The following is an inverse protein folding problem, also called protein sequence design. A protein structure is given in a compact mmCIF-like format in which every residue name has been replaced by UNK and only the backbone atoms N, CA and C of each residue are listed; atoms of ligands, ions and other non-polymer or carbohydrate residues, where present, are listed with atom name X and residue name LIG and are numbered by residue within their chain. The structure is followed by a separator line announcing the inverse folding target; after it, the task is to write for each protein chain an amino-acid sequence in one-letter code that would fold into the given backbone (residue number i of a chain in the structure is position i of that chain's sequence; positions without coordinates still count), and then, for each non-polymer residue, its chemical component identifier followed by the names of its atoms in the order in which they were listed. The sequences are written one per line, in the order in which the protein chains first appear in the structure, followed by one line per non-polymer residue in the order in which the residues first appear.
data_IF_296924298551
#
_entry.id   IF_296924298551
#
_cell.length_a   1.000
_cell.length_b   1.000
_cell.length_c   1.000
_cell.angle_alpha   90.00
_cell.angle_beta   90.00
_cell.angle_gamma   90.00
#
_symmetry.space_group_name_H-M   'P 1'
#
loop_
_entity.id
_entity.type
_entity.pdbx_description
1 polymer ?
#
# COMPACT_ATOMS: atom_id res chain seq x y z
N UNK A 1 -54.16 28.53 -42.80
CA UNK A 1 -53.02 28.26 -42.12
C UNK A 1 -53.63 28.13 -40.69
N UNK A 2 -53.37 26.83 -40.08
CA UNK A 2 -53.26 26.11 -38.83
C UNK A 2 -51.98 26.21 -38.17
N UNK A 3 -52.01 27.53 -37.23
CA UNK A 3 -50.63 27.11 -36.60
C UNK A 3 -50.32 26.30 -35.14
N UNK A 4 -50.21 25.29 -35.29
CA UNK A 4 -49.43 24.09 -34.12
C UNK A 4 -48.64 25.11 -33.19
N UNK A 5 -49.33 25.23 -31.99
CA UNK A 5 -48.86 25.32 -30.85
C UNK A 5 -47.39 24.21 -30.25
N UNK A 6 -46.22 24.18 -30.61
CA UNK A 6 -45.60 23.21 -29.57
C UNK A 6 -45.18 23.66 -28.54
N UNK A 7 -45.54 23.23 -27.19
CA UNK A 7 -45.23 23.46 -26.00
C UNK A 7 -43.75 22.73 -26.12
N UNK A 8 -42.59 23.19 -25.70
CA UNK A 8 -41.80 22.67 -25.49
C UNK A 8 -41.61 22.84 -23.63
N UNK A 9 -41.74 21.64 -23.27
CA UNK A 9 -41.87 21.35 -21.97
C UNK A 9 -39.91 21.10 -21.55
N UNK A 10 -39.73 22.07 -20.93
CA UNK A 10 -38.43 22.05 -20.16
C UNK A 10 -38.49 21.36 -19.01
N UNK A 11 -37.84 19.95 -19.29
CA UNK A 11 -37.57 19.11 -18.16
C UNK A 11 -36.73 19.26 -17.66
N UNK A 12 -36.22 20.39 -16.84
CA UNK A 12 -35.22 20.59 -15.66
C UNK A 12 -35.08 19.59 -15.39
N UNK A 13 -34.17 19.01 -16.16
CA UNK A 13 -33.30 18.03 -15.29
C UNK A 13 -32.12 18.25 -14.89
N UNK A 14 -32.29 18.79 -13.36
CA UNK A 14 -31.18 19.28 -12.81
C UNK A 14 -30.18 17.83 -11.88
N UNK A 15 -29.61 17.78 -13.25
CA UNK A 15 -27.90 17.10 -13.55
C UNK A 15 -27.44 17.98 -12.10
N UNK A 16 -27.47 17.53 -10.74
CA UNK A 16 -26.64 17.88 -9.54
C UNK A 16 -25.48 16.42 -10.37
N UNK A 17 -24.45 17.53 -10.84
CA UNK A 17 -23.43 17.49 -10.68
C UNK A 17 -22.94 16.92 -8.83
N UNK A 18 -22.86 16.19 -8.42
CA UNK A 18 -22.68 15.56 -7.26
C UNK A 18 -21.77 16.00 -6.74
N UNK A 19 -21.07 16.81 -6.38
CA UNK A 19 -19.84 17.18 -5.93
C UNK A 19 -19.17 16.49 -4.27
N UNK A 20 -20.61 15.48 -4.21
CA UNK A 20 -19.99 14.46 -2.88
C UNK A 20 -18.80 14.02 -3.19
N UNK A 21 -17.70 15.06 -2.50
CA UNK A 21 -16.26 14.51 -1.87
C UNK A 21 -16.67 13.54 -0.82
N UNK A 22 -17.29 13.05 -0.18
CA UNK A 22 -17.59 11.94 0.32
C UNK A 22 -19.01 11.07 0.67
N UNK A 23 -19.15 9.62 0.58
CA UNK A 23 -20.42 9.09 0.29
C UNK A 23 -21.04 9.34 1.51
N UNK A 24 -22.38 8.73 1.72
CA UNK A 24 -22.92 9.26 3.14
C UNK A 24 -22.82 8.28 3.98
N UNK A 25 -22.90 8.44 5.21
CA UNK A 25 -22.19 7.65 6.25
C UNK A 25 -22.74 6.57 6.64
N UNK A 26 -24.49 6.57 6.23
CA UNK A 26 -24.63 5.22 6.11
C UNK A 26 -24.29 3.94 5.50
N UNK A 27 -23.73 4.44 4.25
CA UNK A 27 -23.15 3.45 3.44
C UNK A 27 -21.41 3.12 3.65
N UNK A 28 -20.97 3.86 4.50
CA UNK A 28 -19.80 3.32 4.67
C UNK A 28 -19.19 3.24 6.27
N UNK A 29 -19.86 2.77 7.19
CA UNK A 29 -20.29 2.45 8.64
C UNK A 29 -18.97 1.38 8.45
N UNK A 30 -18.20 0.95 9.80
CA UNK A 30 -18.26 2.33 10.84
C UNK A 30 -17.07 3.22 9.91
N UNK A 31 -16.39 3.15 8.76
CA UNK A 31 -15.62 4.13 8.28
C UNK A 31 -16.21 5.05 8.16
N UNK A 32 -15.09 6.42 8.62
CA UNK A 32 -15.83 7.77 7.95
C UNK A 32 -14.63 8.41 6.83
N UNK A 33 -15.30 8.98 6.29
CA UNK A 33 -14.54 9.90 5.40
C UNK A 33 -14.66 11.67 5.22
N UNK A 34 -13.57 12.24 5.47
CA UNK A 34 -13.11 14.10 5.34
C UNK A 34 -12.74 13.98 4.31
N UNK A 35 -12.70 15.31 3.84
CA UNK A 35 -11.68 15.81 2.63
C UNK A 35 -12.67 17.41 2.05
N UNK A 36 -11.55 17.23 0.68
CA UNK A 36 -12.39 18.18 0.14
C UNK A 36 -12.05 17.59 -1.51
N UNK A 37 -12.27 18.07 -2.86
CA UNK A 37 -12.09 17.65 -4.05
C UNK A 37 -10.91 16.87 -4.26
N UNK A 38 -9.74 17.57 -3.52
CA UNK A 38 -8.50 16.54 -3.99
C UNK A 38 -7.79 16.28 -2.61
N UNK A 39 -8.82 15.99 -1.33
CA UNK A 39 -7.82 15.64 -0.05
C UNK A 39 -9.01 14.44 0.54
N UNK A 40 -9.28 13.63 0.05
CA UNK A 40 -10.27 12.40 0.56
C UNK A 40 -9.62 11.83 1.39
N UNK A 41 -10.12 11.70 3.07
CA UNK A 41 -9.54 10.91 3.75
C UNK A 41 -10.51 9.40 4.11
N UNK A 42 -10.48 8.36 3.94
CA UNK A 42 -10.99 7.12 4.39
C UNK A 42 -10.40 6.52 5.55
N UNK A 43 -11.16 6.42 6.53
CA UNK A 43 -10.60 5.89 7.42
C UNK A 43 -11.32 4.80 8.36
N UNK A 44 -11.05 3.63 8.27
CA UNK A 44 -11.65 2.62 8.52
C UNK A 44 -10.94 2.23 10.17
N UNK A 45 -12.21 1.91 11.12
CA UNK A 45 -11.39 1.42 12.51
C UNK A 45 -12.15 0.96 13.16
N UNK A 46 -12.08 -0.18 14.09
CA UNK A 46 -12.87 -1.10 14.70
C UNK A 46 -13.52 -2.26 13.58
N UNK A 47 -13.18 -2.72 12.65
CA UNK A 47 -13.63 -3.34 11.67
C UNK A 47 -13.28 -4.94 12.42
N UNK A 48 -14.91 -5.54 12.85
CA UNK A 48 -14.32 -6.90 13.13
C UNK A 48 -14.75 -8.39 12.39
N UNK A 49 -14.95 -7.49 11.16
CA UNK A 49 -15.59 -8.98 10.15
C UNK A 49 -14.81 -8.33 8.71
N UNK A 50 -14.42 -9.45 7.61
CA UNK A 50 -14.23 -9.24 6.42
C UNK A 50 -15.49 -8.39 5.59
N UNK A 51 -16.76 -9.12 6.17
CA UNK A 51 -18.36 -8.65 5.40
C UNK A 51 -18.56 -6.94 6.05
N UNK A 52 -18.23 -6.62 6.86
CA UNK A 52 -17.93 -5.05 7.43
C UNK A 52 -17.47 -4.09 6.39
N UNK A 53 -16.16 -4.48 6.45
CA UNK A 53 -14.81 -3.83 5.57
C UNK A 53 -15.61 -3.82 4.12
N UNK A 54 -15.87 -4.97 3.54
CA UNK A 54 -16.44 -4.92 1.97
C UNK A 54 -17.98 -4.12 1.92
N UNK A 55 -18.67 -3.73 3.08
CA UNK A 55 -19.79 -3.16 2.66
C UNK A 55 -19.35 -1.36 2.66
N UNK A 56 -18.27 -1.37 3.87
CA UNK A 56 -18.03 -0.29 3.78
C UNK A 56 -17.39 0.43 2.70
N UNK A 57 -16.72 -0.36 1.80
CA UNK A 57 -15.35 0.07 0.75
C UNK A 57 -16.42 0.13 -0.29
N UNK A 58 -17.32 -0.53 -0.62
CA UNK A 58 -18.54 -0.20 -1.56
C UNK A 58 -19.00 0.63 -2.27
N UNK A 59 -19.20 1.72 -0.65
CA UNK A 59 -19.55 3.38 -0.91
C UNK A 59 -18.61 4.13 -1.52
N UNK A 60 -17.37 3.47 -1.24
CA UNK A 60 -16.08 4.32 -1.98
C UNK A 60 -15.69 4.28 -3.37
N UNK A 61 -16.53 3.03 -3.81
CA UNK A 61 -15.98 3.14 -5.32
C UNK A 61 -16.68 3.91 -5.90
N UNK A 62 -15.56 4.30 -6.65
CA UNK A 62 -15.98 5.92 -7.82
C UNK A 62 -15.58 7.29 -7.38
N UNK A 63 -15.17 6.93 -5.91
CA UNK A 63 -14.77 8.34 -5.63
C UNK A 63 -12.85 8.62 -6.24
N UNK A 64 -12.64 9.93 -6.27
CA UNK A 64 -11.54 10.52 -6.50
C UNK A 64 -10.19 10.27 -5.56
N UNK A 65 -9.55 10.15 -6.18
CA UNK A 65 -8.40 9.46 -5.59
C UNK A 65 -8.30 9.83 -3.84
N UNK A 66 -8.21 9.24 -2.64
CA UNK A 66 -7.47 9.86 -1.67
C UNK A 66 -6.31 8.70 -0.57
N UNK A 67 -6.32 9.27 0.36
CA UNK A 67 -5.91 8.45 1.70
C UNK A 67 -6.79 7.42 2.32
N UNK A 68 -6.49 6.06 2.43
CA UNK A 68 -7.68 5.05 2.63
C UNK A 68 -6.60 4.48 3.71
N UNK A 69 -7.31 4.67 5.05
CA UNK A 69 -6.32 3.58 6.41
C UNK A 69 -6.94 3.10 7.05
N UNK A 70 -6.90 1.60 7.72
CA UNK A 70 -7.57 0.68 8.61
C UNK A 70 -6.34 0.70 9.66
N UNK A 71 -7.43 0.73 10.50
CA UNK A 71 -6.23 1.15 12.00
C UNK A 71 -7.59 0.01 13.23
N UNK A 72 -6.92 -0.43 13.74
CA UNK A 72 -7.75 -1.23 15.00
C UNK A 72 -8.62 -2.43 14.93
N UNK A 73 -8.22 -3.13 13.93
CA UNK A 73 -9.24 -3.80 13.04
C UNK A 73 -8.79 -5.49 13.54
N UNK A 74 -10.03 -6.46 13.42
CA UNK A 74 -9.62 -7.70 13.75
C UNK A 74 -10.27 -8.66 12.79
N UNK A 75 -10.00 -9.15 11.57
CA UNK A 75 -10.33 -10.22 10.82
C UNK A 75 -9.70 -10.98 10.08
N UNK A 76 -10.00 -12.02 9.40
CA UNK A 76 -9.66 -13.20 9.22
C UNK A 76 -8.11 -12.81 8.41
N UNK A 77 -8.04 -12.29 7.52
CA UNK A 77 -7.73 -11.63 6.25
C UNK A 77 -7.81 -10.76 5.34
N UNK A 78 -6.77 -10.02 4.58
CA UNK A 78 -7.70 -9.00 3.92
C UNK A 78 -7.32 -9.19 2.54
N UNK A 79 -8.47 -9.09 1.94
CA UNK A 79 -8.30 -10.21 0.42
C UNK A 79 -7.37 -8.76 -0.63
N UNK A 80 -7.03 -9.77 -1.70
CA UNK A 80 -6.05 -8.78 -2.54
C UNK A 80 -6.74 -7.85 -3.58
N UNK A 81 -8.02 -8.04 -3.78
CA UNK A 81 -8.40 -7.01 -4.54
C UNK A 81 -9.84 -6.43 -3.74
N UNK A 82 -9.81 -6.00 -2.66
CA UNK A 82 -10.62 -5.60 -2.13
C UNK A 82 -10.51 -3.78 -2.31
N UNK A 83 -9.66 -3.36 -2.81
CA UNK A 83 -9.54 -2.14 -3.20
C UNK A 83 -9.52 -1.93 -4.85
N UNK A 84 -10.07 -3.04 -5.62
CA UNK A 84 -10.09 -2.85 -7.12
C UNK A 84 -10.91 -2.39 -7.40
N UNK A 85 -10.79 -1.32 -8.25
CA UNK A 85 -11.78 -0.10 -8.86
C UNK A 85 -11.59 1.40 -8.10
N UNK A 86 -10.88 0.98 -7.53
CA UNK A 86 -10.15 2.51 -6.46
C UNK A 86 -9.16 3.25 -6.98
N UNK A 87 -8.72 4.27 -6.40
CA UNK A 87 -7.50 5.59 -6.69
C UNK A 87 -6.66 5.55 -5.69
N UNK A 88 -6.24 4.82 -4.83
CA UNK A 88 -5.55 4.62 -3.16
C UNK A 88 -4.27 5.52 -3.85
N UNK A 89 -4.06 6.21 -3.15
CA UNK A 89 -2.70 7.00 -3.47
C UNK A 89 -1.89 6.48 -2.23
N UNK A 90 -2.21 6.87 -1.07
CA UNK A 90 -1.90 6.32 0.20
C UNK A 90 -2.70 5.11 0.99
N UNK A 91 -2.15 4.16 1.03
CA UNK A 91 -2.72 3.36 2.11
C UNK A 91 -1.98 2.93 3.11
N UNK A 92 -2.21 3.13 4.38
CA UNK A 92 -2.11 2.58 5.58
C UNK A 92 -3.09 1.57 6.57
N UNK A 93 -2.26 0.91 6.82
CA UNK A 93 -3.11 -0.32 7.56
C UNK A 93 -2.47 -0.55 9.21
N UNK A 94 -2.91 0.03 10.00
CA UNK A 94 -1.80 -0.10 11.43
C UNK A 94 -2.77 -0.78 12.78
N UNK A 95 -2.43 -1.42 13.57
CA UNK A 95 -2.46 -2.10 14.65
C UNK A 95 -3.63 -2.78 14.40
N UNK A 96 -3.54 -3.40 13.79
CA UNK A 96 -4.63 -4.81 13.38
C UNK A 96 -4.75 -5.91 13.37
N UNK A 97 -5.06 -7.32 13.66
CA UNK A 97 -4.50 -8.25 13.58
C UNK A 97 -5.32 -9.55 12.65
N UNK A 98 -4.74 -8.90 11.25
CA UNK A 98 -5.13 -10.02 10.28
C UNK A 98 -3.79 -11.44 10.23
N UNK A 99 -4.22 -12.36 9.53
CA UNK A 99 -3.55 -13.61 9.16
C UNK A 99 -2.67 -13.44 8.11
N UNK A 100 -3.30 -12.53 7.33
CA UNK A 100 -2.53 -12.55 5.80
C UNK A 100 -3.01 -11.66 4.79
N UNK A 101 -2.74 -10.97 3.59
CA UNK A 101 -2.91 -10.55 2.29
C UNK A 101 -3.03 -11.45 1.61
N UNK A 102 -4.47 -11.08 0.86
CA UNK A 102 -4.74 -12.38 0.30
C UNK A 102 -3.69 -14.06 0.25
N UNK A 103 -3.76 -14.54 -0.85
CA UNK A 103 -3.71 -16.12 -0.80
C UNK A 103 -2.19 -16.05 -1.71
N UNK A 104 -1.86 -17.33 -1.76
CA UNK A 104 -0.44 -17.93 -2.65
C UNK A 104 -1.03 -17.37 -4.43
N UNK A 105 -0.11 -16.63 -4.38
CA UNK A 105 -0.14 -16.36 -6.11
C UNK A 105 -1.52 -15.06 -6.56
N UNK A 106 -1.74 -14.43 -5.66
CA UNK A 106 -2.59 -13.20 -5.52
C UNK A 106 -1.32 -12.06 -5.74
N UNK A 107 -2.10 -10.95 -6.93
CA UNK A 107 -1.38 -9.92 -6.55
C UNK A 107 -1.93 -9.32 -5.41
N UNK A 108 -1.21 -8.77 -4.56
CA UNK A 108 -1.95 -8.26 -3.39
C UNK A 108 -1.77 -7.01 -3.60
N UNK A 109 -3.35 -6.33 -3.37
CA UNK A 109 -3.75 -4.54 -3.64
C UNK A 109 -4.16 -4.44 -4.76
N UNK A 110 -4.09 -5.57 -5.73
CA UNK A 110 -4.82 -5.69 -7.12
C UNK A 110 -5.77 -4.48 -7.47
N UNK A 111 -5.72 -3.70 -8.70
CA UNK A 111 -6.35 -2.48 -8.92
C UNK A 111 -5.28 -0.84 -8.23
N UNK A 112 -4.54 -1.04 -8.03
CA UNK A 112 -4.07 -0.17 -7.33
C UNK A 112 -2.41 0.50 -8.09
N UNK A 113 -2.17 -0.33 -9.17
CA UNK A 113 -1.09 -0.88 -9.64
C UNK A 113 -0.15 0.87 -10.27
N UNK A 114 -1.41 1.36 -10.86
CA UNK A 114 -0.89 2.97 -11.39
C UNK A 114 -1.68 3.73 -10.40
N UNK A 115 -2.21 3.64 -8.95
CA UNK A 115 -2.56 4.51 -8.21
C UNK A 115 -1.75 4.97 -7.15
N UNK A 116 -1.30 3.85 -6.58
CA UNK A 116 -1.13 4.02 -5.48
C UNK A 116 1.02 3.85 -5.21
N UNK A 117 1.11 5.56 -4.29
CA UNK A 117 2.49 6.14 -4.36
C UNK A 117 2.72 5.46 -2.77
N UNK A 118 2.38 5.32 -1.92
CA UNK A 118 2.80 4.99 -0.46
C UNK A 118 2.13 4.06 0.20
N UNK A 119 2.83 2.86 0.43
CA UNK A 119 2.09 1.76 1.57
C UNK A 119 2.46 1.74 2.57
N UNK A 120 1.81 1.81 3.94
CA UNK A 120 2.52 1.72 5.04
C UNK A 120 1.69 0.93 5.69
N UNK A 121 2.34 -0.39 6.39
CA UNK A 121 2.07 -1.30 7.53
C UNK A 121 2.30 -1.39 8.51
N UNK A 122 1.49 -0.98 9.54
CA UNK A 122 2.38 -1.00 11.10
C UNK A 122 1.71 -2.26 12.40
N UNK A 123 2.29 -2.99 12.43
CA UNK A 123 1.85 -4.06 14.10
C UNK A 123 0.23 -4.39 13.30
N UNK A 124 0.31 -5.07 11.81
CA UNK A 124 -1.05 -5.42 11.52
C UNK A 124 -1.45 -7.27 11.35
N UNK A 125 -0.29 -7.99 11.51
CA UNK A 125 -0.16 -9.06 11.10
C UNK A 125 0.16 -10.16 12.52
N UNK A 126 -0.85 -11.56 12.93
CA UNK A 126 -1.17 -12.14 13.66
C UNK A 126 0.28 -13.53 13.39
N UNK A 127 0.15 -13.98 12.10
CA UNK A 127 1.37 -14.97 11.50
C UNK A 127 2.85 -14.43 11.47
N UNK A 128 3.59 -15.37 11.91
CA UNK A 128 4.97 -15.34 12.32
C UNK A 128 5.59 -15.03 10.62
N UNK A 129 4.98 -15.21 9.66
CA UNK A 129 5.85 -15.10 8.73
C UNK A 129 4.49 -14.58 7.20
N UNK A 130 3.99 -13.52 7.92
CA UNK A 130 2.73 -12.65 6.42
C UNK A 130 3.36 -12.46 5.19
N UNK A 131 4.57 -12.66 5.24
CA UNK A 131 5.35 -11.84 3.52
C UNK A 131 5.78 -12.82 3.18
N UNK A 132 5.82 -14.31 3.54
CA UNK A 132 6.70 -15.58 2.47
C UNK A 132 5.76 -15.50 1.20
N UNK A 133 4.96 -14.68 1.16
CA UNK A 133 3.85 -15.08 -0.40
C UNK A 133 3.52 -13.40 -0.71
N UNK A 134 3.73 -12.62 -0.55
CA UNK A 134 3.77 -11.45 -0.90
C UNK A 134 4.50 -10.44 -1.75
N UNK A 135 3.87 -10.37 -2.60
CA UNK A 135 4.44 -9.48 -4.24
C UNK A 135 3.81 -8.07 -4.89
N UNK A 136 4.80 -7.34 -3.89
CA UNK A 136 4.14 -6.10 -4.73
C UNK A 136 5.05 -5.19 -5.51
N UNK A 137 5.71 -5.94 -6.33
CA UNK A 137 6.37 -5.56 -7.57
C UNK A 137 5.56 -5.31 -9.15
N UNK A 138 4.31 -5.29 -8.64
CA UNK A 138 3.34 -4.98 -9.69
C UNK A 138 3.21 -3.82 -9.52
N UNK A 139 3.25 -3.19 -8.47
CA UNK A 139 2.64 -1.76 -7.95
C UNK A 139 3.50 -0.47 -8.65
N UNK A 140 3.38 -0.52 -10.16
CA UNK A 140 4.14 0.30 -10.36
C UNK A 140 4.56 1.98 -9.70
N UNK A 141 3.35 2.42 -9.67
CA UNK A 141 3.52 3.73 -9.02
C UNK A 141 3.90 4.07 -7.81
N UNK A 142 4.13 3.04 -7.06
CA UNK A 142 4.82 3.08 -5.94
C UNK A 142 5.95 3.64 -5.16
N UNK A 143 5.93 4.89 -4.63
CA UNK A 143 7.39 5.69 -4.40
C UNK A 143 7.91 4.73 -2.49
N UNK A 144 7.06 5.24 -1.97
CA UNK A 144 7.59 4.49 -0.82
C UNK A 144 6.59 3.13 -0.24
N UNK A 145 7.42 2.69 -0.23
CA UNK A 145 7.17 1.30 1.14
C UNK A 145 7.44 1.20 2.26
N UNK A 146 6.84 0.98 3.73
CA UNK A 146 7.22 1.18 4.84
C UNK A 146 6.08 0.10 5.65
N UNK A 147 7.14 -0.37 6.24
CA UNK A 147 6.59 -1.75 7.22
C UNK A 147 7.68 -1.84 8.37
N UNK A 148 6.39 -1.51 9.29
CA UNK A 148 7.00 -1.24 10.94
C UNK A 148 6.17 -2.09 11.35
N UNK A 149 7.33 -2.55 13.02
CA UNK A 149 6.80 -3.84 13.29
C UNK A 149 5.78 -5.12 12.97
N UNK A 150 6.49 -5.68 11.84
CA UNK A 150 6.08 -6.60 11.40
C UNK A 150 7.05 -7.89 10.77
N UNK A 151 7.07 -8.99 11.00
CA UNK A 151 7.78 -9.67 11.10
C UNK A 151 8.32 -10.30 9.56
N UNK A 152 9.64 -9.92 9.27
CA UNK A 152 9.81 -10.14 7.82
C UNK A 152 11.17 -10.65 7.92
N UNK A 153 11.50 -11.60 8.31
CA UNK A 153 12.72 -12.60 9.15
C UNK A 153 13.67 -12.65 7.69
N UNK A 154 13.32 -12.27 6.63
CA UNK A 154 14.10 -12.29 5.27
C UNK A 154 13.39 -11.36 4.19
N UNK A 155 14.24 -10.50 3.70
CA UNK A 155 14.36 -9.96 2.89
C UNK A 155 14.29 -10.64 1.40
N UNK A 156 13.74 -11.68 0.98
CA UNK A 156 13.91 -12.41 -0.69
C UNK A 156 14.42 -11.49 -1.80
N UNK A 157 15.15 -12.52 -2.67
CA UNK A 157 15.13 -12.00 -3.78
C UNK A 157 14.53 -11.75 -4.90
N UNK A 158 12.73 -12.05 -4.44
CA UNK A 158 11.64 -12.45 -5.32
C UNK A 158 10.84 -10.96 -5.24
N UNK A 159 11.18 -10.30 -4.13
CA UNK A 159 10.13 -9.41 -3.45
C UNK A 159 10.27 -7.83 -4.14
N UNK A 160 11.06 -8.01 -5.27
CA UNK A 160 11.22 -6.02 -6.43
C UNK A 160 11.79 -7.30 -7.66
N UNK A 161 11.80 -8.70 -7.69
CA UNK A 161 12.49 -9.22 -9.12
C UNK A 161 11.89 -8.23 -10.22
N UNK A 162 10.69 -7.69 -10.21
CA UNK A 162 10.30 -7.03 -11.44
C UNK A 162 10.81 -5.83 -11.88
N UNK A 163 11.42 -5.20 -10.88
CA UNK A 163 11.74 -3.52 -10.22
C UNK A 163 10.26 -3.31 -10.12
N UNK A 164 10.17 -1.68 -9.71
CA UNK A 164 9.70 -0.74 -9.32
C UNK A 164 10.07 0.44 -9.53
N UNK A 165 9.68 0.85 -10.69
CA UNK A 165 10.56 2.33 -11.55
C UNK A 165 10.45 3.38 -10.48
N UNK A 166 9.22 3.61 -10.09
CA UNK A 166 9.24 5.11 -9.03
C UNK A 166 9.18 4.91 -8.17
N UNK A 167 10.18 3.61 -7.10
CA UNK A 167 9.84 3.39 -5.68
C UNK A 167 11.40 4.66 -5.38
N UNK A 168 11.12 4.89 -4.33
CA UNK A 168 12.41 6.36 -4.01
C UNK A 168 13.03 5.43 -2.55
N UNK A 169 11.85 5.31 -1.50
CA UNK A 169 12.08 4.91 -0.25
C UNK A 169 11.76 3.45 -0.05
N UNK A 170 12.32 3.04 1.23
CA UNK A 170 12.07 1.55 1.88
C UNK A 170 12.71 1.65 2.99
N UNK A 171 11.42 1.93 3.89
CA UNK A 171 11.83 1.56 5.98
C UNK A 171 10.91 0.22 6.11
N UNK A 172 11.99 -0.65 6.46
CA UNK A 172 11.65 -1.90 7.84
C UNK A 172 12.33 -1.54 8.63
N UNK A 173 11.45 -0.95 9.64
CA UNK A 173 12.04 -0.76 10.86
C UNK A 173 11.06 -1.88 12.25
N UNK A 174 12.19 -2.30 12.83
CA UNK A 174 11.49 -3.26 13.48
C UNK A 174 11.03 -4.05 13.39
N UNK A 175 11.62 -4.69 12.56
CA UNK A 175 10.90 -5.82 11.28
C UNK A 175 11.54 -7.59 11.78
N UNK A 176 12.41 -7.54 12.63
CA UNK A 176 13.29 -8.29 12.36
C UNK A 176 14.04 -9.00 11.32
N UNK A 177 14.20 -8.54 10.25
CA UNK A 177 15.22 -8.93 9.57
C UNK A 177 16.45 -9.30 9.65
N UNK A 178 16.55 -10.92 9.49
CA UNK A 178 18.28 -11.46 9.58
C UNK A 178 18.91 -11.27 8.70
N UNK A 179 18.36 -11.49 7.52
CA UNK A 179 19.18 -11.15 6.43
C UNK A 179 18.44 -10.75 4.86
N UNK A 180 19.36 -9.96 4.25
CA UNK A 180 18.87 -9.68 2.56
C UNK A 180 19.84 -10.41 1.56
N UNK A 181 18.51 -10.86 0.78
CA UNK A 181 18.80 -11.59 -0.16
C UNK A 181 19.66 -10.91 -1.57
N UNK A 182 20.75 -11.49 -1.79
CA UNK A 182 21.91 -11.16 -2.63
C UNK A 182 21.48 -10.18 -3.86
N UNK A 183 20.42 -10.44 -4.25
CA UNK A 183 19.65 -9.84 -5.26
C UNK A 183 18.41 -8.63 -5.05
N UNK A 184 17.99 -9.12 -3.68
CA UNK A 184 16.70 -8.25 -3.22
C UNK A 184 16.61 -7.36 -3.70
N UNK A 185 17.77 -6.05 -3.67
CA UNK A 185 16.79 -4.97 -4.14
C UNK A 185 17.77 -4.27 -5.49
N UNK A 186 18.56 -5.09 -6.16
CA UNK A 186 19.10 -4.89 -7.32
C UNK A 186 17.94 -4.45 -8.62
N UNK A 187 17.28 -4.73 -8.67
CA UNK A 187 16.25 -3.82 -9.91
C UNK A 187 15.61 -2.57 -9.32
N UNK A 188 15.96 -1.95 -8.08
CA UNK A 188 15.32 -0.75 -7.55
C UNK A 188 16.16 0.49 -7.91
N UNK A 189 16.18 0.47 -9.33
CA UNK A 189 17.15 1.65 -10.08
C UNK A 189 17.39 3.08 -9.39
N UNK A 190 15.98 3.43 -8.76
CA UNK A 190 15.72 4.80 -8.55
C UNK A 190 15.86 4.91 -6.87
N UNK A 191 16.48 3.86 -6.39
CA UNK A 191 15.96 3.83 -5.15
C UNK A 191 17.28 4.82 -4.22
N UNK A 192 16.20 5.47 -3.44
CA UNK A 192 17.25 6.91 -2.62
C UNK A 192 17.45 6.63 -1.37
N UNK A 193 16.47 6.06 -0.82
CA UNK A 193 16.58 5.87 0.95
C UNK A 193 16.14 4.40 1.56
N UNK A 194 17.10 3.19 2.17
CA UNK A 194 16.24 2.23 2.91
C UNK A 194 16.82 2.64 4.12
N UNK A 195 16.05 2.22 4.97
CA UNK A 195 15.62 2.21 6.31
C UNK A 195 15.87 0.39 6.48
N UNK A 196 16.93 0.12 7.07
CA UNK A 196 16.88 -1.70 7.89
C UNK A 196 17.18 -1.06 9.31
N UNK A 197 16.82 0.02 10.27
CA UNK A 197 16.97 0.08 11.41
C UNK A 197 16.29 -0.68 12.65
N UNK A 198 16.92 -1.18 13.66
CA UNK A 198 16.13 -1.81 14.62
C UNK A 198 15.81 -3.35 14.27
N UNK A 199 16.69 -3.81 13.04
CA UNK A 199 16.74 -5.25 12.80
C UNK A 199 17.51 -6.32 13.37
N UNK A 200 17.59 -7.01 12.97
CA UNK A 200 19.04 -8.76 13.59
C UNK A 200 19.62 -8.71 12.60
N UNK A 201 20.11 -8.22 11.25
CA UNK A 201 20.45 -8.02 10.19
C UNK A 201 22.01 -8.16 10.24
N UNK A 202 22.36 -9.24 10.36
CA UNK A 202 24.12 -9.59 10.29
C UNK A 202 25.07 -9.51 9.38
N UNK A 203 24.54 -9.66 7.82
CA UNK A 203 25.11 -9.31 6.94
C UNK A 203 24.28 -8.67 5.74
N UNK A 204 24.39 -7.70 4.51
CA UNK A 204 24.45 -6.95 3.38
C UNK A 204 24.92 -7.62 2.91
N UNK A 205 25.11 -8.21 1.42
CA UNK A 205 25.93 -8.35 0.33
C UNK A 205 25.42 -7.28 -0.98
N UNK A 206 26.73 -6.35 -1.28
CA UNK A 206 26.54 -5.50 -2.00
C UNK A 206 25.80 -5.78 -3.68
N UNK A 207 26.02 -6.79 -4.14
CA UNK A 207 25.05 -7.29 -4.74
C UNK A 207 23.51 -7.04 -4.82
N UNK A 208 23.11 -7.21 -3.53
CA UNK A 208 21.62 -7.01 -3.03
C UNK A 208 21.32 -5.19 -4.16
N UNK A 209 22.00 -4.92 -4.15
CA UNK A 209 22.04 -3.20 -4.48
C UNK A 209 21.71 -3.28 -6.20
N UNK A 210 21.78 -2.14 -6.58
CA UNK A 210 21.89 -1.81 -7.81
C UNK A 210 23.33 -1.62 -7.87
N UNK A 211 24.06 -1.70 -8.87
CA UNK A 211 25.26 -2.08 -9.64
C UNK A 211 25.23 -0.82 -11.02
N UNK A 212 25.66 0.17 -11.53
CA UNK A 212 25.89 1.47 -10.09
C UNK A 212 24.49 1.30 -9.63
N UNK A 213 25.02 2.25 -8.04
CA UNK A 213 23.95 2.64 -7.16
C UNK A 213 23.83 3.95 -7.50
N UNK A 214 23.16 4.79 -8.64
CA UNK A 214 23.98 6.36 -8.97
C UNK A 214 22.51 7.02 -7.89
N UNK A 215 21.68 6.66 -7.62
CA UNK A 215 20.40 7.29 -6.66
C UNK A 215 20.54 7.33 -5.16
N UNK A 216 21.33 6.15 -4.84
CA UNK A 216 21.10 6.35 -3.43
C UNK A 216 22.05 6.83 -2.39
N UNK A 217 21.32 7.35 -1.93
CA UNK A 217 21.80 8.63 -0.90
C UNK A 217 21.89 8.23 0.85
N UNK A 218 20.91 7.30 1.03
CA UNK A 218 21.14 7.03 2.55
C UNK A 218 20.78 5.25 2.75
N UNK A 219 21.62 4.87 3.40
CA UNK A 219 21.37 3.53 4.48
C UNK A 219 21.40 3.57 5.70
N UNK A 220 20.35 4.12 6.26
CA UNK A 220 20.09 3.26 8.16
C UNK A 220 20.32 2.03 8.56
N UNK A 221 21.00 1.68 9.53
CA UNK A 221 20.91 0.49 9.88
C UNK A 221 21.43 0.41 11.55
N UNK A 222 20.85 1.78 12.16
CA UNK A 222 20.80 2.28 13.26
C UNK A 222 20.16 0.85 14.04
N UNK A 223 20.82 0.64 15.09
CA UNK A 223 20.30 -0.67 15.65
C UNK A 223 20.58 -1.84 15.07
N UNK A 224 20.80 -2.58 14.50
CA UNK A 224 21.19 -3.38 13.92
C UNK A 224 22.69 -4.17 14.36
N UNK A 225 22.90 -5.63 14.40
CA UNK A 225 23.99 -5.96 14.84
C UNK A 225 24.75 -6.71 13.42
N UNK A 226 25.20 -5.69 12.72
CA UNK A 226 26.41 -5.97 11.92
C UNK A 226 27.12 -6.57 11.95
N UNK A 227 27.71 -7.67 11.48
CA UNK A 227 29.11 -8.31 11.03
C UNK A 227 30.36 -7.86 10.26
N UNK A 228 29.50 -7.26 9.09
CA UNK A 228 30.60 -7.13 8.03
C UNK A 228 29.49 -6.09 7.02
N UNK A 229 30.10 -5.10 6.86
CA UNK A 229 29.54 -5.16 5.29
C UNK A 229 31.25 -4.97 4.44
N UNK A 230 30.69 -6.11 3.64
CA UNK A 230 31.39 -6.31 3.18
C UNK A 230 31.87 -6.06 1.25
N UNK A 231 32.39 -4.84 1.41
CA UNK A 231 32.93 -4.06 -0.06
C UNK A 231 33.90 -5.39 -1.03
N UNK A 232 33.25 -6.10 -1.47
CA UNK A 232 33.53 -7.16 -3.00
C UNK A 232 32.77 -6.94 -3.64
N UNK A 233 33.51 -6.50 -4.97
CA UNK A 233 34.57 -6.88 -6.05
C UNK A 233 35.12 -5.45 -6.42
N UNK A 234 36.12 -5.27 -6.71
CA UNK A 234 37.06 -4.28 -7.51
C UNK A 234 36.55 -4.28 -8.75
#
# INVERSE_FOLDING_TARGET
MLAFSVCFVLLNVCVRASSQVCPPQEDIQPCKCFGNDNTIHAHCAGISSLRQLQNSVKGFHGAKAFTFTISDSNFEYLPYDIFKNMSIRHLSISKSKFSRIGNLGDAQFEGLETSLESLTIKETFTRKHPFAYVFMDHLKSLKTLELRKNHVEFLHNEWFRNGLPDLLIIRFVECAIRAVGWRALQNLKNLRIIDLSDNVITYIPRTAFPEPALHLEEINLELSIIFSLNSSYT
#
